data_IF_869988129804
#
_entry.id   IF_869988129804
#
_cell.length_a   1.000
_cell.length_b   1.000
_cell.length_c   1.000
_cell.angle_alpha   90.00
_cell.angle_beta   90.00
_cell.angle_gamma   90.00
#
_symmetry.space_group_name_H-M   'P 1'
#
loop_
_entity.id
_entity.type
_entity.pdbx_description
1 polymer ?
#
# COMPACT_ATOMS: atom_id res chain seq x y z
N UNK A 1 -15.63 -50.93 16.73
CA UNK A 1 -14.58 -49.96 17.08
C UNK A 1 -14.87 -48.71 16.14
N UNK A 2 -15.29 -48.21 16.50
CA UNK A 2 -15.83 -46.73 15.88
C UNK A 2 -15.01 -45.68 15.93
N UNK A 3 -13.90 -44.87 14.72
CA UNK A 3 -13.34 -43.96 14.73
C UNK A 3 -14.19 -43.03 14.89
N UNK A 4 -14.24 -41.98 16.04
CA UNK A 4 -14.79 -40.86 15.94
C UNK A 4 -13.85 -39.82 14.87
N UNK A 5 -14.18 -39.14 14.12
CA UNK A 5 -13.55 -37.87 13.22
C UNK A 5 -13.99 -37.06 14.00
N UNK A 6 -12.99 -36.14 14.82
CA UNK A 6 -13.19 -34.95 14.97
C UNK A 6 -13.04 -33.68 14.42
N UNK A 7 -13.96 -33.56 13.80
CA UNK A 7 -14.25 -32.12 12.80
C UNK A 7 -13.59 -30.95 13.60
N UNK A 8 -12.56 -30.20 13.67
CA UNK A 8 -12.10 -29.51 13.94
C UNK A 8 -12.61 -28.18 13.26
N UNK A 9 -13.83 -27.79 13.68
CA UNK A 9 -14.15 -26.06 13.12
C UNK A 9 -12.95 -25.41 13.70
N UNK A 10 -12.66 -25.24 12.60
CA UNK A 10 -11.89 -23.68 13.07
C UNK A 10 -12.59 -22.41 12.42
N UNK A 11 -13.41 -21.83 13.62
CA UNK A 11 -14.27 -20.66 13.93
C UNK A 11 -12.99 -19.43 13.38
N UNK A 12 -12.81 -19.20 12.36
CA UNK A 12 -12.05 -18.01 11.72
C UNK A 12 -13.41 -17.28 12.19
N UNK A 13 -12.35 -16.31 13.47
CA UNK A 13 -13.37 -15.29 14.10
C UNK A 13 -12.97 -14.36 12.54
N UNK A 14 -14.02 -13.46 12.36
CA UNK A 14 -14.01 -12.07 11.65
C UNK A 14 -12.79 -11.51 12.17
N UNK A 15 -12.46 -11.25 11.18
CA UNK A 15 -11.13 -10.17 11.66
C UNK A 15 -11.61 -8.81 11.55
N UNK A 16 -11.35 -8.23 12.82
CA UNK A 16 -11.32 -6.56 12.72
C UNK A 16 -11.04 -5.71 11.87
N UNK A 17 -10.93 -4.93 10.61
CA UNK A 17 -10.19 -4.59 9.73
C UNK A 17 -8.98 -3.51 10.15
N UNK A 18 -8.13 -3.98 9.45
CA UNK A 18 -6.64 -3.80 10.12
C UNK A 18 -6.75 -1.60 9.03
N UNK A 19 -6.23 -1.27 10.44
CA UNK A 19 -6.03 0.25 9.96
C UNK A 19 -4.64 0.98 10.49
N UNK A 20 -3.82 1.47 9.24
CA UNK A 20 -2.12 1.77 9.35
C UNK A 20 -2.76 3.51 8.64
N UNK A 21 -1.84 4.28 9.59
CA UNK A 21 -1.83 5.12 9.37
C UNK A 21 -0.41 5.84 9.64
N UNK A 22 -0.28 7.01 8.22
CA UNK A 22 1.23 7.51 7.90
C UNK A 22 0.65 8.99 7.91
N UNK A 23 1.64 9.42 8.70
CA UNK A 23 1.72 11.66 8.90
C UNK A 23 3.17 11.56 7.75
N UNK A 24 3.13 12.77 7.43
CA UNK A 24 4.20 13.48 6.66
C UNK A 24 4.18 14.92 6.26
N UNK A 25 5.66 15.23 6.59
CA UNK A 25 5.52 16.85 5.99
C UNK A 25 6.13 17.12 4.73
N UNK A 26 5.40 17.49 3.52
CA UNK A 26 6.04 17.31 2.52
C UNK A 26 6.75 19.35 2.23
N UNK A 27 7.98 19.51 1.96
CA UNK A 27 8.28 21.10 1.70
C UNK A 27 8.06 21.36 0.95
N UNK A 28 7.72 22.61 0.71
CA UNK A 28 7.65 23.55 -0.67
C UNK A 28 6.65 23.09 -1.63
N UNK A 29 5.61 22.90 -1.11
CA UNK A 29 4.16 21.97 -1.73
C UNK A 29 3.07 22.67 -1.35
N UNK A 30 2.25 22.80 -2.07
CA UNK A 30 0.46 23.26 -1.85
C UNK A 30 -0.16 22.08 -1.38
N UNK A 31 -1.60 22.52 -0.47
CA UNK A 31 -2.52 20.53 -0.69
C UNK A 31 -2.94 20.89 -2.34
N UNK A 32 -3.17 21.75 -2.72
CA UNK A 32 -3.78 21.56 -4.21
C UNK A 32 -2.36 20.66 -5.08
N UNK A 33 -1.01 21.23 -4.97
CA UNK A 33 -0.34 20.53 -5.80
C UNK A 33 -0.12 18.74 -5.08
N UNK A 34 -0.49 18.74 -3.84
CA UNK A 34 -0.13 17.31 -3.23
C UNK A 34 -1.14 16.16 -3.72
N UNK A 35 -2.26 17.36 -3.65
CA UNK A 35 -3.91 16.26 -4.19
C UNK A 35 -3.76 16.23 -5.64
N UNK A 36 -3.23 17.00 -6.33
CA UNK A 36 -3.39 16.90 -7.93
C UNK A 36 -2.59 15.46 -7.80
N UNK A 37 -1.33 15.42 -7.10
CA UNK A 37 -0.25 14.66 -7.50
C UNK A 37 -0.46 13.45 -7.25
N UNK A 38 -1.03 13.08 -6.12
CA UNK A 38 -1.59 11.51 -6.11
C UNK A 38 -2.97 11.28 -6.36
N UNK A 39 -3.82 12.39 -6.75
CA UNK A 39 -4.88 12.49 -7.76
C UNK A 39 -4.50 11.32 -9.14
N UNK A 40 -3.34 11.57 -9.40
CA UNK A 40 -2.69 10.98 -10.91
C UNK A 40 -2.00 10.15 -10.67
N UNK A 41 -2.69 9.22 -10.97
CA UNK A 41 -2.23 7.46 -11.13
C UNK A 41 -0.82 7.13 -11.31
N UNK A 42 -0.51 8.06 -12.55
CA UNK A 42 0.17 7.93 -13.07
C UNK A 42 1.84 8.26 -12.47
N UNK A 43 1.66 8.91 -11.23
CA UNK A 43 2.72 9.02 -10.06
C UNK A 43 2.80 8.35 -9.05
N UNK A 44 1.90 7.36 -9.22
CA UNK A 44 1.93 6.22 -7.83
C UNK A 44 2.96 5.10 -7.77
N UNK A 45 3.61 4.46 -8.85
CA UNK A 45 4.84 3.69 -9.14
C UNK A 45 5.35 4.60 -8.31
N UNK A 46 6.03 6.03 -8.64
CA UNK A 46 7.12 7.06 -8.46
C UNK A 46 7.74 6.72 -6.97
N UNK A 47 6.77 7.06 -6.43
CA UNK A 47 6.46 7.16 -4.80
C UNK A 47 5.85 5.88 -4.10
N UNK A 48 5.26 4.71 -4.80
CA UNK A 48 4.88 3.68 -3.89
C UNK A 48 6.28 2.31 -4.60
N UNK A 49 6.96 1.72 -3.14
CA UNK A 49 8.14 0.75 -3.92
C UNK A 49 7.25 -0.27 -4.76
N UNK A 50 6.20 -0.60 -3.61
CA UNK A 50 5.60 -2.04 -4.19
C UNK A 50 4.96 -1.71 -5.15
N UNK A 51 4.77 -0.41 -6.16
CA UNK A 51 3.85 -0.37 -7.56
C UNK A 51 4.47 -0.29 -8.35
N UNK A 52 4.35 -1.31 -9.43
CA UNK A 52 4.63 -1.68 -10.83
C UNK A 52 4.41 -1.15 -11.51
N UNK A 53 3.13 -0.61 -11.53
CA UNK A 53 2.75 0.20 -12.82
C UNK A 53 0.92 0.51 -12.44
N UNK A 54 0.36 1.28 -13.01
CA UNK A 54 -0.97 1.21 -13.66
C UNK A 54 -1.70 1.35 -14.71
N UNK A 55 -2.97 0.64 -14.72
CA UNK A 55 -3.75 0.41 -16.05
C UNK A 55 -4.97 1.11 -15.88
N UNK A 56 -5.66 1.84 -16.64
CA UNK A 56 -6.55 2.43 -16.90
C UNK A 56 -7.47 2.91 -18.00
N UNK A 57 -8.35 3.70 -17.57
CA UNK A 57 -8.31 4.89 -19.54
C UNK A 57 -7.80 5.88 -19.81
N UNK A 58 -7.23 6.82 -17.97
CA UNK A 58 -6.89 7.76 -18.37
C UNK A 58 -5.75 8.03 -16.96
N UNK A 59 -4.47 7.30 -16.91
CA UNK A 59 -3.79 7.07 -15.56
C UNK A 59 -2.95 8.39 -15.64
N UNK A 60 -2.72 9.32 -16.74
CA UNK A 60 -1.66 10.21 -16.20
C UNK A 60 -3.02 11.65 -16.21
N UNK A 61 -4.41 11.35 -16.39
CA UNK A 61 -4.84 12.52 -15.72
C UNK A 61 -5.39 12.23 -14.25
N UNK A 62 -5.93 12.71 -13.74
CA UNK A 62 -6.27 13.31 -11.96
C UNK A 62 -7.78 12.44 -11.94
N UNK A 63 -7.37 11.73 -10.80
CA UNK A 63 -9.23 11.02 -10.78
C UNK A 63 -9.98 11.97 -10.19
N UNK A 64 -11.46 11.53 -10.62
CA UNK A 64 -12.45 12.19 -10.42
C UNK A 64 -13.53 10.95 -9.64
N UNK A 65 -14.31 11.77 -8.54
CA UNK A 65 -15.44 10.35 -8.05
C UNK A 65 -15.58 9.48 -9.31
N UNK A 66 -15.63 7.95 -8.71
CA UNK A 66 -16.17 7.35 -10.01
C UNK A 66 -15.16 6.51 -10.81
N UNK A 67 -14.22 7.35 -11.02
CA UNK A 67 -13.11 6.89 -11.76
C UNK A 67 -12.41 5.57 -11.08
N UNK A 68 -12.19 4.51 -12.50
CA UNK A 68 -11.32 3.27 -11.86
C UNK A 68 -10.67 3.05 -12.74
N UNK A 69 -9.21 2.63 -12.04
CA UNK A 69 -7.79 2.59 -12.20
C UNK A 69 -7.54 0.98 -11.62
N UNK A 70 -6.58 0.28 -12.23
CA UNK A 70 -6.06 -1.19 -11.81
C UNK A 70 -4.45 -0.83 -11.51
N UNK A 71 -4.09 -0.90 -9.97
CA UNK A 71 -2.76 -1.00 -10.20
C UNK A 71 -1.91 -1.91 -9.51
N UNK A 72 -0.91 -2.28 -10.34
CA UNK A 72 -0.03 -3.74 -10.41
C UNK A 72 0.84 -3.30 -9.25
N UNK A 73 0.71 -4.60 -8.11
CA UNK A 73 2.25 -5.06 -7.47
C UNK A 73 2.70 -6.21 -7.66
N UNK A 74 3.50 -6.38 -6.61
CA UNK A 74 4.74 -7.41 -6.79
C UNK A 74 6.13 -7.17 -7.21
N UNK A 75 6.64 -8.47 -8.05
CA UNK A 75 7.78 -8.83 -8.51
C UNK A 75 7.54 -9.66 -9.45
N UNK A 76 7.45 -8.54 -10.78
CA UNK A 76 7.18 -9.46 -12.19
C UNK A 76 8.33 -10.07 -12.97
N UNK A 77 8.54 -10.67 -13.24
CA UNK A 77 6.68 -12.05 -13.83
C UNK A 77 6.44 -13.31 -12.30
N UNK A 78 7.31 -12.83 -11.09
CA UNK A 78 6.79 -13.57 -10.18
C UNK A 78 5.74 -14.07 -9.79
N UNK A 79 5.38 -12.39 -9.21
CA UNK A 79 3.51 -12.36 -8.45
C UNK A 79 3.54 -11.42 -8.76
N UNK A 80 2.65 -11.48 -9.86
CA UNK A 80 2.15 -10.03 -9.94
C UNK A 80 1.09 -10.00 -9.75
N UNK A 81 0.33 -8.95 -8.58
CA UNK A 81 -0.92 -8.77 -8.18
C UNK A 81 -1.36 -7.45 -8.63
N UNK A 82 -2.60 -7.06 -8.53
CA UNK A 82 -3.87 -6.56 -9.19
C UNK A 82 -4.63 -6.02 -8.15
N UNK A 83 -4.90 -4.51 -8.00
CA UNK A 83 -6.03 -3.81 -7.11
C UNK A 83 -6.40 -3.28 -7.63
N UNK A 84 -7.75 -3.13 -8.27
CA UNK A 84 -8.92 -2.21 -8.92
C UNK A 84 -9.54 -1.50 -7.76
N UNK A 85 -8.60 0.05 -7.77
CA UNK A 85 -9.30 1.30 -7.40
C UNK A 85 -10.63 2.17 -7.72
N UNK A 86 -10.97 2.29 -6.87
CA UNK A 86 -12.47 3.20 -7.30
C UNK A 86 -12.55 4.50 -6.43
N UNK A 87 -12.18 5.57 -7.83
CA UNK A 87 -12.08 6.99 -6.62
C UNK A 87 -13.62 7.22 -5.93
N UNK A 88 -13.66 7.27 -4.73
CA UNK A 88 -14.63 8.04 -4.28
C UNK A 88 -15.01 9.26 -3.68
N UNK A 89 -14.05 10.06 -3.76
CA UNK A 89 -13.89 11.13 -3.48
C UNK A 89 -12.03 11.72 -4.26
N UNK A 90 -12.78 13.33 -4.42
CA UNK A 90 -11.15 13.38 -5.03
C UNK A 90 -11.36 15.17 -5.02
N UNK A 91 -10.84 15.88 -3.99
CA UNK A 91 -10.91 17.29 -4.05
C UNK A 91 -10.94 17.99 -2.32
N UNK A 92 -11.11 19.32 -2.32
CA UNK A 92 -11.14 19.74 -1.15
C UNK A 92 -9.52 19.57 -0.64
N UNK A 93 -8.26 18.83 -1.09
CA UNK A 93 -7.25 18.74 -0.26
C UNK A 93 -7.92 17.18 0.46
N UNK A 94 -8.54 16.03 -0.06
CA UNK A 94 -8.53 15.12 -0.05
C UNK A 94 -8.70 14.28 -1.10
N UNK A 95 -8.19 12.71 -0.62
CA UNK A 95 -8.28 11.80 -2.00
C UNK A 95 -8.79 10.67 -1.07
N UNK A 96 -9.57 10.12 -1.77
CA UNK A 96 -10.44 8.75 -1.20
C UNK A 96 -10.56 7.73 -2.35
N UNK A 97 -9.87 6.85 -2.10
CA UNK A 97 -9.92 5.52 -2.69
C UNK A 97 -9.96 4.02 -2.50
N UNK A 98 -10.87 3.32 -2.60
CA UNK A 98 -11.57 1.86 -2.44
C UNK A 98 -11.41 1.12 -3.74
N UNK A 99 -10.93 -0.32 -2.94
CA UNK A 99 -10.97 -1.33 -3.39
C UNK A 99 -12.05 -2.62 -2.94
N UNK A 100 -13.38 -2.90 -2.98
CA UNK A 100 -13.94 -3.57 -2.80
C UNK A 100 -13.46 -5.54 -2.39
N UNK A 101 -12.92 -5.49 -4.25
CA UNK A 101 -12.10 -6.50 -4.07
C UNK A 101 -10.80 -6.94 -3.41
N UNK A 102 -10.45 -5.78 -3.40
CA UNK A 102 -9.00 -5.64 -2.53
C UNK A 102 -7.93 -6.49 -3.43
N UNK A 103 -7.26 -6.84 -3.07
CA UNK A 103 -6.27 -8.01 -3.55
C UNK A 103 -6.35 -9.97 -3.10
N UNK A 104 -6.86 -9.93 -4.50
CA UNK A 104 -7.66 -11.62 -4.39
C UNK A 104 -6.67 -12.21 -3.38
N UNK A 105 -7.19 -13.18 -2.23
CA UNK A 105 -7.04 -14.20 -1.68
C UNK A 105 -6.37 -13.65 -0.22
N UNK A 106 -6.13 -12.61 -0.55
CA UNK A 106 -5.34 -11.46 0.65
C UNK A 106 -5.84 -10.67 1.28
N UNK A 107 -6.83 -9.84 1.09
CA UNK A 107 -7.41 -8.68 1.61
C UNK A 107 -8.39 -8.37 0.96
N UNK A 108 -9.44 -7.93 1.50
CA UNK A 108 -10.60 -7.25 0.82
C UNK A 108 -10.98 -5.77 1.42
N UNK A 109 -11.87 -5.10 0.88
CA UNK A 109 -12.11 -3.51 1.56
C UNK A 109 -11.17 -2.64 1.45
N UNK A 110 -10.44 -2.53 0.71
CA UNK A 110 -9.00 -1.94 0.68
C UNK A 110 -9.49 -1.08 0.70
N UNK A 111 -9.16 0.47 1.14
CA UNK A 111 -9.43 1.94 1.54
C UNK A 111 -7.91 2.58 1.85
N UNK A 112 -7.80 3.93 1.14
CA UNK A 112 -6.61 4.60 1.72
C UNK A 112 -7.51 6.25 1.38
N UNK A 113 -7.76 6.85 2.46
CA UNK A 113 -8.03 8.25 3.14
C UNK A 113 -7.12 8.96 2.99
N UNK A 114 -6.59 10.09 2.27
CA UNK A 114 -5.89 11.29 2.30
C UNK A 114 -6.75 12.48 2.75
N UNK A 115 -5.97 12.84 3.53
CA UNK A 115 -6.15 14.54 4.09
C UNK A 115 -4.87 15.17 4.10
N UNK A 116 -5.09 16.25 3.58
CA UNK A 116 -4.19 17.08 2.88
C UNK A 116 -4.41 19.05 3.43
N UNK A 117 -3.02 19.37 4.42
CA UNK A 117 -3.46 20.49 5.13
C UNK A 117 -1.91 21.35 5.23
N UNK A 118 -2.77 22.50 5.12
CA UNK A 118 -1.12 23.57 4.72
C UNK A 118 -0.40 23.50 6.09
N UNK A 119 0.91 23.36 5.72
CA UNK A 119 1.89 24.44 7.08
C UNK A 119 2.75 25.20 6.91
N UNK A 120 2.33 26.54 6.84
CA UNK A 120 3.30 27.39 6.37
C UNK A 120 3.63 27.25 5.06
N UNK A 121 5.08 27.08 4.60
CA UNK A 121 5.69 27.04 2.79
C UNK A 121 5.49 25.44 2.88
N UNK A 122 5.33 24.36 3.53
CA UNK A 122 4.81 22.88 3.78
C UNK A 122 3.45 22.86 3.70
N UNK A 123 3.04 21.57 3.29
CA UNK A 123 2.05 20.76 3.45
C UNK A 123 2.17 19.25 4.08
N UNK A 124 0.99 19.33 5.36
CA UNK A 124 0.78 18.14 5.75
C UNK A 124 -0.13 16.94 5.37
N UNK A 125 0.42 16.00 4.72
CA UNK A 125 -0.47 15.14 4.46
C UNK A 125 -0.78 13.79 5.53
N UNK A 126 -1.50 13.59 5.76
CA UNK A 126 -2.32 11.87 7.02
C UNK A 126 -2.74 10.95 5.76
N UNK A 127 -2.05 10.15 6.16
CA UNK A 127 -2.93 8.63 5.06
C UNK A 127 -3.55 7.68 6.29
N UNK A 128 -5.29 7.36 6.23
CA UNK A 128 -5.32 6.37 6.81
C UNK A 128 -5.22 5.42 5.83
N UNK A 129 -4.76 4.27 5.79
CA UNK A 129 -5.29 2.76 4.84
C UNK A 129 -5.59 1.85 5.68
N UNK A 130 -6.58 1.59 5.25
CA UNK A 130 -7.48 0.08 5.61
C UNK A 130 -8.04 -0.84 4.85
N UNK A 131 -7.82 -2.14 5.78
CA UNK A 131 -8.32 -3.56 4.72
C UNK A 131 -8.85 -4.33 5.72
N UNK A 132 -9.70 -5.45 5.36
CA UNK A 132 -10.08 -6.75 5.65
C UNK A 132 -8.98 -8.01 5.71
N UNK A 133 -8.26 -8.19 6.28
CA UNK A 133 -7.76 -9.63 6.09
C UNK A 133 -8.63 -10.66 5.74
N UNK A 134 -8.33 -11.64 4.68
CA UNK A 134 -8.91 -12.38 3.84
C UNK A 134 -8.42 -14.04 4.38
N UNK A 135 -6.70 -13.54 4.39
CA UNK A 135 -6.05 -14.50 4.68
C UNK A 135 -5.21 -14.02 6.07
N UNK A 136 -4.19 -15.23 6.58
CA UNK A 136 -3.56 -14.56 7.39
C UNK A 136 -2.00 -14.10 6.83
N UNK A 137 -1.75 -14.31 5.50
CA UNK A 137 -0.47 -13.49 4.74
C UNK A 137 -1.23 -11.85 4.97
N UNK A 138 -2.37 -11.56 4.86
CA UNK A 138 -2.52 -9.90 4.78
C UNK A 138 -1.96 -9.47 6.69
N UNK A 139 -2.31 -10.03 7.16
CA UNK A 139 -1.30 -9.80 8.79
C UNK A 139 -0.07 -9.58 8.47
N UNK A 140 0.41 -10.64 7.86
CA UNK A 140 1.93 -10.64 7.90
C UNK A 140 2.54 -9.57 6.51
N UNK A 141 1.53 -9.08 5.99
CA UNK A 141 2.05 -8.06 4.77
C UNK A 141 1.93 -6.56 5.66
N UNK A 142 0.97 -6.53 6.88
CA UNK A 142 1.07 -5.35 7.50
C UNK A 142 2.22 -4.58 7.60
N UNK A 143 3.48 -5.21 8.23
CA UNK A 143 4.80 -4.70 8.73
C UNK A 143 5.14 -4.15 7.13
N UNK A 144 4.84 -4.66 6.03
CA UNK A 144 5.70 -4.47 4.83
C UNK A 144 4.42 -3.12 4.36
N UNK A 145 3.60 -2.82 4.62
CA UNK A 145 2.73 -2.34 3.83
C UNK A 145 2.58 -0.87 4.49
N UNK A 146 3.41 -0.90 6.39
CA UNK A 146 3.70 0.17 7.28
C UNK A 146 5.41 1.05 6.43
N UNK A 147 5.88 -0.18 6.20
CA UNK A 147 7.29 0.65 5.32
C UNK A 147 6.76 1.55 4.39
N UNK A 148 6.38 0.99 3.41
CA UNK A 148 6.20 1.13 1.90
C UNK A 148 5.25 2.90 2.32
N UNK A 149 4.23 2.80 2.94
CA UNK A 149 3.60 3.86 3.30
C UNK A 149 4.50 4.64 3.67
N UNK A 150 5.33 4.90 4.72
CA UNK A 150 6.15 5.42 5.38
C UNK A 150 7.52 6.23 4.35
N UNK A 151 7.81 4.96 3.77
CA UNK A 151 8.70 5.20 2.41
C UNK A 151 8.14 6.13 1.54
N UNK A 152 7.22 6.16 0.99
CA UNK A 152 6.16 6.75 -0.13
C UNK A 152 5.85 8.17 0.22
N UNK A 153 5.36 8.09 1.75
CA UNK A 153 5.45 9.25 1.83
C UNK A 153 6.10 10.45 2.67
N UNK A 154 7.35 9.70 3.06
CA UNK A 154 8.41 10.58 3.88
C UNK A 154 9.71 11.09 3.44
N UNK A 155 9.73 10.02 2.50
CA UNK A 155 11.03 9.76 1.73
C UNK A 155 10.93 9.82 0.11
N UNK A 156 9.54 9.32 -0.72
CA UNK A 156 10.13 9.57 -1.68
C UNK A 156 9.26 10.90 -2.17
N UNK A 157 7.65 11.10 -1.49
CA UNK A 157 6.75 12.09 -2.31
C UNK A 157 7.65 13.65 -1.96
N UNK A 158 8.67 13.85 -0.55
CA UNK A 158 9.01 15.14 -0.52
C UNK A 158 9.71 15.25 -1.83
N UNK A 159 10.88 13.74 -2.44
CA UNK A 159 11.91 14.42 -2.85
C UNK A 159 11.44 14.65 -4.27
N UNK A 160 10.32 14.00 -4.89
CA UNK A 160 9.31 14.03 -5.46
C UNK A 160 8.83 15.90 -5.94
N UNK A 161 8.97 16.62 -4.66
CA UNK A 161 8.49 17.91 -4.76
C UNK A 161 9.76 19.00 -4.43
N UNK A 162 10.90 18.54 -4.00
CA UNK A 162 12.29 18.82 -3.93
C UNK A 162 13.01 19.19 -4.72
N UNK A 163 12.51 18.09 -6.11
CA UNK A 163 13.23 18.07 -7.64
C UNK A 163 14.60 17.85 -7.66
N UNK A 164 14.70 16.83 -6.12
CA UNK A 164 15.87 15.85 -6.38
C UNK A 164 15.53 14.59 -7.13
N UNK A 165 16.50 14.35 -7.83
CA UNK A 165 16.37 12.90 -8.33
C UNK A 165 15.98 11.92 -7.79
N UNK A 166 14.80 11.40 -8.08
CA UNK A 166 14.00 10.06 -7.31
C UNK A 166 15.04 9.00 -7.54
N UNK A 167 14.65 8.43 -6.88
CA UNK A 167 15.22 6.69 -6.79
C UNK A 167 15.54 6.63 -8.18
N UNK A 168 16.47 6.45 -9.01
CA UNK A 168 16.52 5.66 -10.32
C UNK A 168 15.98 4.72 -10.47
N UNK A 169 15.32 4.71 -11.54
CA UNK A 169 14.55 2.84 -11.87
C UNK A 169 16.00 1.62 -11.88
N UNK A 170 16.73 2.36 -11.95
CA UNK A 170 18.05 1.40 -11.52
C UNK A 170 18.11 0.50 -10.14
N UNK A 171 17.79 1.49 -8.77
CA UNK A 171 17.84 1.39 -7.51
C UNK A 171 17.07 0.27 -7.27
N UNK A 172 16.01 0.22 -7.55
CA UNK A 172 14.54 -0.53 -7.00
C UNK A 172 15.06 -1.23 -7.49
N UNK A 173 15.58 -2.50 -7.73
CA UNK A 173 15.80 -4.04 -7.64
C UNK A 173 16.63 -4.12 -6.12
N UNK A 174 17.44 -2.97 -5.90
CA UNK A 174 18.52 -2.79 -4.74
C UNK A 174 17.38 -2.80 -3.73
N UNK A 175 16.43 -1.66 -3.86
CA UNK A 175 15.83 -1.48 -2.56
C UNK A 175 14.49 -2.86 -2.31
N UNK A 176 13.54 -3.01 -3.68
CA UNK A 176 13.31 -4.16 -2.89
C UNK A 176 13.81 -5.79 -2.98
N UNK A 177 15.09 -5.60 -2.95
CA UNK A 177 15.94 -6.81 -2.77
C UNK A 177 16.28 -6.80 -1.58
N UNK A 178 16.38 -5.61 -0.63
CA UNK A 178 16.69 -4.93 0.77
C UNK A 178 15.68 -5.14 1.53
N UNK A 179 14.57 -4.41 1.16
CA UNK A 179 13.55 -5.14 1.93
C UNK A 179 12.76 -6.22 1.96
N UNK A 180 12.53 -7.05 1.20
CA UNK A 180 12.83 -8.76 0.73
C UNK A 180 13.33 -9.67 1.86
N UNK A 181 14.50 -9.13 1.90
CA UNK A 181 15.92 -9.77 2.97
C UNK A 181 15.61 -9.16 4.41
N UNK A 182 15.18 -7.89 4.61
CA UNK A 182 14.35 -7.61 5.71
C UNK A 182 13.71 -8.22 6.51
N UNK A 183 12.06 -8.61 5.30
CA UNK A 183 11.74 -8.82 5.76
C UNK A 183 11.37 -10.49 6.20
N UNK A 184 12.68 -11.24 5.20
CA UNK A 184 12.95 -12.14 5.52
C UNK A 184 13.20 -12.68 7.15
N UNK A 185 14.67 -11.82 6.94
CA UNK A 185 15.54 -11.64 8.83
C UNK A 185 14.77 -11.12 9.86
N UNK A 186 13.99 -10.31 9.67
CA UNK A 186 13.65 -9.80 10.80
C UNK A 186 12.09 -10.14 11.18
N UNK A 187 11.43 -10.79 9.94
CA UNK A 187 9.91 -11.41 10.31
C UNK A 187 9.69 -13.18 9.89
N UNK A 188 9.82 -13.08 8.68
CA UNK A 188 9.42 -14.45 8.36
C UNK A 188 10.48 -15.63 8.77
N UNK A 189 11.90 -15.14 8.48
CA UNK A 189 12.77 -16.46 8.86
C UNK A 189 12.86 -17.05 10.47
N UNK A 190 13.05 -15.71 11.49
CA UNK A 190 12.36 -16.27 13.13
C UNK A 190 11.51 -17.30 13.20
N UNK A 191 10.12 -17.29 12.51
CA UNK A 191 8.85 -17.62 12.39
C UNK A 191 8.78 -19.09 12.03
N UNK A 192 9.34 -18.84 10.87
CA UNK A 192 9.67 -20.11 10.26
C UNK A 192 11.05 -21.32 10.81
N UNK A 193 11.79 -20.68 11.73
CA UNK A 193 12.83 -21.18 12.33
C UNK A 193 12.47 -22.24 13.50
N UNK A 194 11.45 -21.26 14.18
CA UNK A 194 10.40 -21.86 15.35
C UNK A 194 9.62 -23.10 14.96
N UNK A 195 8.91 -22.70 13.95
CA UNK A 195 8.00 -23.40 13.46
C UNK A 195 8.85 -25.01 13.13
N UNK A 196 10.19 -24.95 12.59
CA UNK A 196 10.97 -26.19 11.78
C UNK A 196 11.31 -26.68 13.36
N UNK A 197 12.21 -25.46 13.64
CA UNK A 197 12.87 -26.52 14.88
C UNK A 197 12.22 -27.30 16.25
N UNK A 198 11.27 -26.63 16.65
CA UNK A 198 10.25 -27.05 17.76
C UNK A 198 9.32 -27.92 17.38
N UNK A 199 9.23 -28.22 16.51
CA UNK A 199 8.27 -29.15 16.14
C UNK A 199 9.01 -30.75 15.39
#
# INVERSE_FOLDING_TARGET
MMRFLSCFVVCVRAATALTLTTRSRVPNSTPQELQQFLATPANWPRIVLSSVGVEGAAPASPLRPGSEIDELFGLPPVLPLRVKWRCEAAGGNTLDVRSEGGLEGVATDCRMDFSIEADGDASVIDLAMSYEPASPLAVLAAPVLIVDNWLALNVLLPRAFSGSPLVRQRDLPGLAFFALLSTWHFGVGPAIREAVLDG
#
